data_IF_847525836596
#
_entry.id   IF_847525836596
#
_cell.length_a   1.000
_cell.length_b   1.000
_cell.length_c   1.000
_cell.angle_alpha   90.00
_cell.angle_beta   90.00
_cell.angle_gamma   90.00
#
_symmetry.space_group_name_H-M   'P 1'
#
loop_
_entity.id
_entity.type
_entity.pdbx_description
1 polymer ?
#
# COMPACT_ATOMS: atom_id res chain seq x y z
N UNK A 1 -7.52 -11.61 5.96
CA UNK A 1 -6.35 -11.23 4.62
C UNK A 1 -5.11 -10.94 4.80
N UNK A 2 -4.05 -11.83 4.47
CA UNK A 2 -2.55 -11.69 4.56
C UNK A 2 -1.85 -10.36 4.38
N UNK A 3 -1.14 -9.90 5.31
CA UNK A 3 -0.12 -8.29 5.53
C UNK A 3 0.19 -8.18 3.45
N UNK A 4 0.80 -9.25 3.24
CA UNK A 4 1.56 -8.79 1.97
C UNK A 4 0.43 -8.60 0.92
N UNK A 5 -0.87 -8.74 0.80
CA UNK A 5 -2.44 -8.68 -0.16
C UNK A 5 -2.89 -7.26 0.58
N UNK A 6 -2.51 -6.52 1.04
CA UNK A 6 -2.86 -4.70 1.10
C UNK A 6 -3.10 -4.15 -0.66
N UNK A 7 -2.21 -4.46 -1.05
CA UNK A 7 -2.35 -3.97 -2.57
C UNK A 7 -3.49 -4.50 -3.04
N UNK A 8 -3.89 -5.39 -2.75
CA UNK A 8 -4.96 -5.95 -3.76
C UNK A 8 -6.02 -5.41 -3.66
N UNK A 9 -6.53 -5.19 -2.12
CA UNK A 9 -7.80 -4.44 -1.68
C UNK A 9 -7.55 -3.05 -2.38
N UNK A 10 -6.78 -2.14 -2.31
CA UNK A 10 -6.82 -1.42 -3.15
C UNK A 10 -7.22 -1.57 -4.49
N UNK A 11 -6.36 -2.69 -5.15
CA UNK A 11 -6.91 -3.43 -6.49
C UNK A 11 -8.66 -3.32 -6.80
N UNK A 12 -8.86 -3.87 -5.82
CA UNK A 12 -10.75 -4.15 -5.59
C UNK A 12 -11.15 -2.52 -5.38
N UNK A 13 -11.34 -1.99 -4.86
CA UNK A 13 -10.94 -0.03 -4.53
C UNK A 13 -11.69 0.18 -5.92
N UNK A 14 -10.06 0.26 -6.87
CA UNK A 14 -10.32 0.72 -7.91
C UNK A 14 -11.19 -0.52 -9.13
N UNK A 15 -11.20 -1.68 -9.47
CA UNK A 15 -12.05 -2.30 -9.88
C UNK A 15 -13.44 -2.18 -9.90
N UNK A 16 -13.60 -2.66 -8.77
CA UNK A 16 -15.18 -2.43 -8.49
C UNK A 16 -15.62 -1.27 -7.60
N UNK A 17 -15.14 -0.82 -7.06
CA UNK A 17 -15.87 0.76 -5.97
C UNK A 17 -15.84 1.86 -6.62
N UNK A 18 -15.17 2.03 -8.51
CA UNK A 18 -15.08 2.88 -8.80
C UNK A 18 -13.96 4.31 -8.80
N UNK A 19 -13.05 3.48 -7.50
CA UNK A 19 -11.67 4.28 -7.12
C UNK A 19 -10.99 4.69 -8.57
N UNK A 20 -10.40 5.92 -8.50
CA UNK A 20 -8.77 5.81 -9.33
C UNK A 20 -7.72 5.01 -7.98
N UNK A 21 -6.69 5.39 -8.65
CA UNK A 21 -5.63 4.78 -7.92
C UNK A 21 -5.00 5.99 -6.88
N UNK A 22 -5.14 7.17 -7.30
CA UNK A 22 -4.68 8.01 -6.47
C UNK A 22 -6.11 8.48 -4.93
N UNK A 23 -7.40 7.82 -5.82
CA UNK A 23 -8.25 8.04 -4.54
C UNK A 23 -8.03 6.45 -3.57
N UNK A 24 -7.57 5.66 -4.17
CA UNK A 24 -7.49 4.16 -3.04
C UNK A 24 -6.53 4.25 -1.87
N UNK A 25 -5.18 5.09 -2.98
CA UNK A 25 -3.97 5.40 -2.14
C UNK A 25 -4.52 6.43 -1.12
N UNK A 26 -4.90 7.52 -0.97
CA UNK A 26 -4.99 8.38 -0.31
C UNK A 26 -6.10 7.92 0.62
N UNK A 27 -6.98 6.61 0.60
CA UNK A 27 -7.90 6.60 1.36
C UNK A 27 -7.15 5.58 2.34
N UNK A 28 -6.03 4.76 2.00
CA UNK A 28 -5.38 3.67 2.51
C UNK A 28 -4.38 4.97 3.33
N UNK A 29 -4.17 5.77 3.23
CA UNK A 29 -3.08 6.62 3.98
C UNK A 29 -3.29 7.03 4.53
N UNK A 30 -3.93 8.56 4.09
CA UNK A 30 -4.50 10.22 4.88
C UNK A 30 -5.41 9.97 5.53
N UNK A 31 -6.65 9.34 4.73
CA UNK A 31 -8.18 9.16 5.27
C UNK A 31 -7.88 8.38 6.04
N UNK A 32 -7.56 7.03 6.21
CA UNK A 32 -7.14 5.95 7.43
C UNK A 32 -6.85 6.58 8.24
N UNK A 33 -5.52 7.39 8.35
CA UNK A 33 -4.68 8.37 9.51
C UNK A 33 -5.56 9.26 10.56
N UNK A 34 -6.66 9.83 9.28
CA UNK A 34 -7.60 10.71 9.52
C UNK A 34 -8.44 9.61 11.18
N UNK A 35 -9.37 9.29 10.47
CA UNK A 35 -10.19 7.92 11.03
C UNK A 35 -9.42 7.62 12.57
N UNK A 36 -8.20 6.76 11.95
CA UNK A 36 -7.61 6.65 13.61
C UNK A 36 -7.04 7.58 14.48
N UNK A 37 -6.97 8.84 14.07
CA UNK A 37 -6.92 10.10 14.96
C UNK A 37 -5.35 10.00 15.13
N UNK A 38 -4.44 9.70 14.27
CA UNK A 38 -2.94 9.74 13.84
C UNK A 38 -2.47 10.42 12.73
N UNK A 39 -3.55 11.27 12.62
CA UNK A 39 -2.81 12.05 10.73
C UNK A 39 -2.09 13.50 11.10
N UNK A 40 -2.19 13.47 12.93
CA UNK A 40 -0.91 14.76 13.10
C UNK A 40 0.75 13.87 12.95
N UNK A 41 0.74 12.74 12.86
CA UNK A 41 1.67 12.10 13.45
C UNK A 41 2.46 11.49 11.93
N UNK A 42 1.10 10.83 11.21
CA UNK A 42 1.40 10.00 9.87
C UNK A 42 0.46 10.02 8.72
N UNK A 43 0.42 8.99 7.97
CA UNK A 43 -0.55 8.91 7.10
C UNK A 43 -0.23 9.93 5.59
N UNK A 44 0.72 10.87 5.83
CA UNK A 44 1.52 11.90 4.61
C UNK A 44 2.61 12.25 4.76
N UNK A 45 3.41 12.87 3.78
CA UNK A 45 4.79 12.90 3.83
C UNK A 45 4.75 14.49 4.26
N UNK A 46 5.20 14.89 5.15
CA UNK A 46 4.96 16.24 5.31
C UNK A 46 6.06 16.51 7.02
N UNK A 47 6.56 17.97 6.60
CA UNK A 47 7.46 18.09 7.83
C UNK A 47 7.31 17.58 9.33
N UNK A 48 7.94 17.16 9.80
CA UNK A 48 7.36 16.85 11.33
C UNK A 48 6.60 15.54 11.47
N UNK A 49 6.79 14.77 10.43
CA UNK A 49 5.42 13.85 10.93
C UNK A 49 6.55 12.42 10.62
N UNK A 50 6.39 11.46 11.44
CA UNK A 50 7.12 10.06 11.22
C UNK A 50 7.39 9.85 9.65
N UNK A 51 8.34 9.47 9.56
CA UNK A 51 9.05 9.13 8.33
C UNK A 51 8.59 7.32 7.78
N UNK A 52 7.48 7.17 8.11
CA UNK A 52 6.93 6.08 7.39
C UNK A 52 6.08 5.69 6.05
N UNK A 53 7.31 5.36 4.74
CA UNK A 53 7.27 5.81 3.85
C UNK A 53 7.95 4.18 3.10
N UNK A 54 6.95 4.01 1.62
CA UNK A 54 7.64 3.06 0.80
C UNK A 54 8.32 4.08 -0.61
N UNK A 55 9.51 3.07 -0.82
CA UNK A 55 10.19 3.36 -1.86
C UNK A 55 10.02 2.05 -3.30
N UNK A 56 9.20 2.71 -4.06
CA UNK A 56 8.69 1.61 -5.17
C UNK A 56 9.70 1.99 -6.46
N UNK A 57 9.71 0.62 -7.46
CA UNK A 57 10.03 0.96 -8.45
C UNK A 57 10.01 1.33 -9.71
N UNK A 58 8.50 1.48 -9.10
CA UNK A 58 7.09 2.05 -10.37
C UNK A 58 5.90 2.65 -9.92
N UNK A 59 5.76 3.87 -10.72
CA UNK A 59 4.70 4.86 -10.10
C UNK A 59 3.43 3.82 -9.84
N UNK A 60 2.65 3.74 -8.61
CA UNK A 60 1.53 2.70 -8.32
C UNK A 60 0.68 4.12 -8.80
N UNK A 61 0.17 4.79 -9.13
CA UNK A 61 -0.67 5.95 -10.10
C UNK A 61 -1.01 5.06 -11.17
N UNK A 62 0.10 4.45 -11.97
CA UNK A 62 0.21 3.91 -12.89
C UNK A 62 -0.20 2.40 -13.10
N UNK A 63 0.09 1.96 -11.83
CA UNK A 63 -0.33 0.22 -11.54
C UNK A 63 -0.17 -0.04 -10.39
N UNK A 64 -1.25 -0.32 -9.64
CA UNK A 64 -1.18 -0.35 -7.83
C UNK A 64 -0.09 -1.80 -7.59
N UNK A 65 -0.19 -2.54 -8.93
CA UNK A 65 1.04 -3.70 -8.58
C UNK A 65 2.41 -3.13 -7.69
N UNK A 66 3.00 -2.30 -8.18
CA UNK A 66 3.98 -1.91 -7.67
C UNK A 66 4.39 -1.72 -6.05
N UNK A 67 3.09 -1.80 -4.95
CA UNK A 67 3.21 -1.96 -4.14
C UNK A 67 3.64 -3.44 -3.91
N UNK A 68 3.54 -4.36 -4.68
CA UNK A 68 3.72 -5.72 -4.33
C UNK A 68 5.14 -6.14 -3.65
N UNK A 69 5.86 -5.42 -4.81
CA UNK A 69 7.69 -5.45 -4.11
C UNK A 69 8.29 -3.94 -3.46
N UNK A 70 7.76 -3.60 -2.86
CA UNK A 70 8.79 -2.02 -2.32
C UNK A 70 10.71 -2.38 -2.69
N UNK A 71 10.91 -1.64 -3.14
CA UNK A 71 12.47 -1.71 -3.19
C UNK A 71 13.15 -1.19 -1.70
N UNK A 72 12.32 -0.92 -0.93
CA UNK A 72 12.75 -0.30 0.42
C UNK A 72 11.61 0.31 1.39
N UNK A 73 11.26 -0.53 2.28
CA UNK A 73 10.80 0.31 3.23
C UNK A 73 10.81 0.78 4.60
N UNK A 74 10.32 1.51 5.03
CA UNK A 74 11.15 3.13 6.19
C UNK A 74 9.80 3.08 7.04
N UNK A 75 10.34 2.52 8.43
CA UNK A 75 9.25 2.53 9.25
C UNK A 75 10.10 3.38 10.70
N UNK A 76 9.33 4.79 11.07
CA UNK A 76 9.61 5.62 11.81
C UNK A 76 11.03 6.23 11.90
N UNK A 77 11.38 6.03 10.32
CA UNK A 77 12.69 6.63 9.72
C UNK A 77 14.04 5.61 9.79
N UNK A 78 13.33 4.25 10.50
CA UNK A 78 13.84 3.09 10.25
C UNK A 78 14.22 2.45 8.97
N UNK A 79 15.26 2.26 8.21
CA UNK A 79 14.85 1.32 6.87
C UNK A 79 14.64 0.13 7.53
N UNK A 80 13.87 -0.51 6.79
CA UNK A 80 13.89 -2.35 6.40
C UNK A 80 14.17 -2.67 5.32
N UNK A 81 14.83 -3.20 5.81
CA UNK A 81 16.06 -3.88 4.34
C UNK A 81 15.46 -5.32 3.62
N UNK A 82 15.07 -5.03 2.80
CA UNK A 82 14.52 -6.52 2.07
C UNK A 82 13.49 -7.49 2.97
N UNK A 83 12.35 -6.26 2.83
CA UNK A 83 11.27 -6.74 3.32
C UNK A 83 10.45 -7.89 2.39
N UNK A 84 10.73 -9.25 3.08
CA UNK A 84 10.23 -10.29 2.12
C UNK A 84 8.80 -10.58 2.83
N UNK A 85 7.60 -10.06 2.65
CA UNK A 85 6.21 -11.13 3.45
C UNK A 85 6.37 -12.25 2.90
N UNK A 86 5.66 -13.03 3.98
CA UNK A 86 4.90 -14.78 3.51
C UNK A 86 4.31 -14.83 2.15
N UNK A 87 4.68 -15.30 1.14
CA UNK A 87 3.37 -15.26 0.15
C UNK A 87 2.86 -16.86 0.54
N UNK A 88 1.76 -16.82 -0.57
CA UNK A 88 0.99 -17.96 -0.85
C UNK A 88 0.49 -17.83 -1.84
N UNK A 89 1.61 -18.72 -3.10
CA UNK A 89 1.50 -18.70 -4.35
C UNK A 89 0.01 -19.06 -5.01
N UNK A 90 -0.82 -20.19 -3.92
CA UNK A 90 -1.89 -20.53 -4.44
C UNK A 90 -2.93 -19.59 -4.57
N UNK A 91 -3.22 -18.76 -3.20
CA UNK A 91 -3.87 -17.54 -3.45
C UNK A 91 -3.53 -16.48 -4.06
N UNK A 92 -2.46 -16.64 -4.40
CA UNK A 92 -2.25 -15.14 -5.52
C UNK A 92 -2.47 -15.67 -6.73
N UNK A 93 -2.24 -16.84 -7.42
CA UNK A 93 -2.58 -17.20 -8.31
C UNK A 93 -4.05 -17.16 -8.68
N UNK A 94 -4.99 -17.75 -7.93
CA UNK A 94 -6.68 -17.69 -7.54
C UNK A 94 -6.67 -16.01 -7.53
N UNK A 95 -6.50 -15.42 -6.88
CA UNK A 95 -6.86 -14.23 -7.03
C UNK A 95 -6.65 -12.97 -8.68
N UNK A 96 -5.33 -13.38 -8.59
CA UNK A 96 -4.92 -13.03 -10.34
C UNK A 96 -5.99 -13.23 -11.27
N UNK A 97 -6.16 -15.03 -11.39
CA UNK A 97 -7.88 -15.52 -12.13
C UNK A 97 -8.48 -14.71 -11.98
N UNK A 98 -9.42 -14.11 -10.55
CA UNK A 98 -10.11 -13.75 -10.32
C UNK A 98 -10.80 -12.38 -10.99
N UNK A 99 -9.54 -11.54 -10.96
CA UNK A 99 -9.09 -10.22 -10.62
C UNK A 99 -8.59 -9.47 -11.50
N UNK A 100 -8.27 -10.17 -13.01
CA UNK A 100 -7.34 -9.71 -13.41
C UNK A 100 -8.28 -9.08 -15.07
#
# INVERSE_FOLDING_TARGET
VPQYATWRELELLVAYAGFSPAEALHAATAVNASILGVDAETGSLEVGKSADLLVLNANPLDDLRALEHPALVIAAGHPVWRPAPKRFADIDALLDEAYA
#
